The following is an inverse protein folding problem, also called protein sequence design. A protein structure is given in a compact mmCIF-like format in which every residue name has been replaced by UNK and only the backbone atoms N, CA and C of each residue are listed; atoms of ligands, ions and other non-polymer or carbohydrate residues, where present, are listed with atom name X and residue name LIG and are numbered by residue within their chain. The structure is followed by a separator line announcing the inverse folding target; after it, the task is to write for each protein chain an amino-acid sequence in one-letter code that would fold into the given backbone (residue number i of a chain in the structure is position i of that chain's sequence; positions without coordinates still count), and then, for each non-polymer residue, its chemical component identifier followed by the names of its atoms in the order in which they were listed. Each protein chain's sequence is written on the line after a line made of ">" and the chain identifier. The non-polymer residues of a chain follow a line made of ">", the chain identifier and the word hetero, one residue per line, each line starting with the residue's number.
data_IF_955348331731
#
_entry.id   IF_955348331731
#
_cell.length_a   1.000
_cell.length_b   1.000
_cell.length_c   1.000
_cell.angle_alpha   90.00
_cell.angle_beta   90.00
_cell.angle_gamma   90.00
#
_symmetry.space_group_name_H-M   'P 1'
#
loop_
_entity.id
_entity.type
_entity.pdbx_description
1 polymer ?
#
# COMPACT_ATOMS: atom_id res chain seq x y z
N UNK A 1 3.57 11.18 16.36
CA UNK A 1 2.09 10.43 16.31
C UNK A 1 1.07 10.92 16.64
N UNK A 2 0.94 11.52 18.17
CA UNK A 2 -0.24 12.08 18.53
C UNK A 2 -0.40 13.68 18.01
N UNK A 3 0.19 14.53 17.70
CA UNK A 3 -0.12 15.48 17.07
C UNK A 3 -1.07 15.58 15.75
N UNK A 4 -0.51 14.12 14.92
CA UNK A 4 -1.32 14.00 13.84
C UNK A 4 -2.22 13.08 13.51
N UNK A 5 -2.80 12.45 14.93
CA UNK A 5 -3.67 11.86 15.26
C UNK A 5 -5.28 12.67 15.50
N UNK A 6 -4.57 13.94 15.78
CA UNK A 6 -5.57 15.12 16.65
C UNK A 6 -5.83 16.29 15.01
N UNK A 7 -5.34 15.87 13.59
CA UNK A 7 -5.27 16.79 13.06
C UNK A 7 -6.70 16.50 11.99
N UNK A 8 -7.70 17.20 11.82
CA UNK A 8 -8.48 17.05 11.26
C UNK A 8 -8.73 16.56 9.80
N UNK A 9 -9.51 15.93 9.08
CA UNK A 9 -9.53 14.95 8.08
C UNK A 9 -8.13 13.66 7.68
N UNK A 10 -7.13 14.11 8.61
CA UNK A 10 -6.46 12.31 8.92
C UNK A 10 -7.34 11.33 9.62
N UNK A 11 -7.14 10.34 8.53
CA UNK A 11 -8.25 9.18 9.09
C UNK A 11 -7.43 7.81 9.27
N UNK A 12 -6.09 7.60 8.97
CA UNK A 12 -5.07 6.82 9.64
C UNK A 12 -3.26 7.42 9.57
N UNK A 13 -2.70 6.46 10.03
CA UNK A 13 -1.59 6.66 10.00
C UNK A 13 -1.13 5.33 9.93
N UNK A 14 0.28 5.77 8.75
CA UNK A 14 1.14 4.73 8.08
C UNK A 14 2.43 5.01 9.05
N UNK A 15 2.99 3.30 9.57
CA UNK A 15 4.35 3.33 9.84
C UNK A 15 4.77 2.39 9.06
N UNK A 16 6.18 2.58 9.04
CA UNK A 16 6.73 1.53 8.28
C UNK A 16 6.77 1.86 7.16
N UNK A 17 5.98 3.04 6.11
CA UNK A 17 6.01 3.59 4.76
C UNK A 17 7.69 4.04 4.45
N UNK A 18 7.17 4.37 3.35
CA UNK A 18 8.35 4.73 2.66
C UNK A 18 9.25 5.85 2.98
N UNK A 19 8.37 7.18 3.31
CA UNK A 19 8.81 7.94 4.35
C UNK A 19 9.54 7.96 5.53
N UNK A 20 9.09 6.41 6.47
CA UNK A 20 9.22 6.12 7.28
C UNK A 20 10.88 5.29 7.21
N UNK A 21 11.19 5.21 5.69
CA UNK A 21 12.49 4.56 5.79
C UNK A 21 12.74 3.08 5.99
N UNK A 22 11.56 2.71 6.20
CA UNK A 22 11.02 0.87 6.02
C UNK A 22 12.27 0.05 5.27
N UNK A 23 12.96 0.68 4.42
CA UNK A 23 14.37 -0.21 3.72
C UNK A 23 15.59 -0.25 4.59
N UNK A 24 15.17 0.69 5.63
CA UNK A 24 16.98 0.93 6.87
C UNK A 24 16.37 0.27 7.86
N UNK A 25 15.05 -0.08 8.26
CA UNK A 25 14.79 -1.04 9.49
C UNK A 25 15.75 -2.26 9.52
N UNK A 26 15.83 -2.71 10.67
CA UNK A 26 15.33 -4.39 11.10
C UNK A 26 14.16 -4.51 11.13
N UNK A 27 14.05 -6.25 11.04
CA UNK A 27 12.35 -6.64 11.53
C UNK A 27 12.12 -5.74 12.52
N UNK A 28 13.11 -6.26 13.66
CA UNK A 28 12.78 -5.83 15.13
C UNK A 28 12.51 -4.75 15.34
N UNK A 29 13.16 -3.75 14.98
CA UNK A 29 13.23 -2.61 14.69
C UNK A 29 11.23 -1.65 14.23
N UNK A 30 11.35 -2.54 13.12
CA UNK A 30 10.05 -2.67 12.29
C UNK A 30 9.09 -3.14 12.74
N UNK A 31 8.56 -4.03 13.95
CA UNK A 31 7.88 -4.76 15.11
C UNK A 31 7.72 -3.54 16.19
N UNK A 32 9.14 -3.34 16.96
CA UNK A 32 9.40 -2.02 17.62
C UNK A 32 8.09 -0.86 17.12
N UNK A 33 8.48 0.18 16.34
CA UNK A 33 7.63 1.23 15.28
C UNK A 33 5.79 0.24 15.75
N UNK A 34 5.80 -0.70 15.45
CA UNK A 34 4.43 -0.91 15.39
C UNK A 34 4.07 -0.77 16.98
N UNK A 35 4.31 -1.63 17.67
CA UNK A 35 4.04 -1.58 19.57
C UNK A 35 4.17 -0.02 19.75
N UNK A 36 5.03 0.68 19.69
CA UNK A 36 4.74 2.10 20.14
C UNK A 36 4.07 3.32 19.27
N UNK A 37 3.62 2.84 18.26
CA UNK A 37 2.76 3.43 17.42
C UNK A 37 1.42 3.20 17.66
N UNK A 38 0.98 1.65 18.35
CA UNK A 38 -0.45 1.40 18.71
C UNK A 38 -0.15 1.81 20.34
N UNK A 39 0.51 1.26 21.37
CA UNK A 39 0.43 2.03 22.84
C UNK A 39 0.50 3.48 22.83
N UNK A 40 1.10 4.28 21.65
CA UNK A 40 0.81 5.75 21.27
C UNK A 40 -0.54 6.24 20.90
N UNK A 41 -1.31 6.15 19.96
CA UNK A 41 -2.53 6.15 19.20
C UNK A 41 -3.10 4.98 18.80
N UNK A 42 -3.25 4.04 19.03
CA UNK A 42 -3.90 2.95 18.28
C UNK A 42 -5.11 2.53 18.85
N UNK A 43 -5.49 3.28 19.94
CA UNK A 43 -6.93 3.83 20.28
C UNK A 43 -7.54 4.75 19.51
N UNK A 44 -7.05 5.90 19.17
CA UNK A 44 -7.31 7.12 18.67
C UNK A 44 -7.70 7.61 17.20
N UNK A 45 -6.75 6.37 16.54
CA UNK A 45 -6.63 6.45 15.12
C UNK A 45 -5.87 4.65 14.42
N UNK A 46 -6.82 4.73 13.38
CA UNK A 46 -6.45 3.49 12.64
C UNK A 46 -5.10 3.16 12.15
N UNK A 47 -4.37 2.27 12.25
CA UNK A 47 -2.81 2.15 12.17
C UNK A 47 -2.51 1.20 10.45
N UNK A 48 -1.74 1.74 9.80
CA UNK A 48 -1.92 1.04 8.83
C UNK A 48 -0.03 0.93 8.74
N UNK A 49 0.33 -0.37 8.60
CA UNK A 49 1.48 -0.70 8.41
C UNK A 49 2.25 -1.54 7.06
N UNK A 50 3.46 -1.18 6.54
CA UNK A 50 4.17 -0.89 5.17
C UNK A 50 4.83 -2.44 5.56
N UNK A 51 4.62 -3.51 4.18
CA UNK A 51 5.58 -4.64 4.18
C UNK A 51 5.92 -4.26 3.23
N UNK A 52 7.39 -4.39 3.56
CA UNK A 52 8.40 -4.53 2.50
C UNK A 52 9.16 -5.15 2.84
N UNK A 53 10.12 -5.77 1.74
CA UNK A 53 10.68 -7.28 1.52
C UNK A 53 10.63 -7.88 -0.12
N UNK A 54 11.75 -7.91 -0.61
CA UNK A 54 11.82 -9.18 -1.65
C UNK A 54 11.07 -10.83 -1.53
N UNK A 55 11.31 -10.93 -0.26
CA UNK A 55 10.61 -12.48 -0.26
C UNK A 55 9.28 -12.63 -0.06
N UNK A 56 8.79 -13.12 -0.16
CA UNK A 56 6.99 -12.95 -0.20
C UNK A 56 7.07 -14.27 1.29
N UNK A 57 7.51 -14.93 1.57
CA UNK A 57 7.30 -15.70 2.83
C UNK A 57 8.05 -15.05 3.88
N UNK A 58 8.63 -13.84 3.91
CA UNK A 58 9.12 -13.13 4.56
C UNK A 58 7.85 -12.04 4.29
N UNK A 59 7.17 -11.72 3.63
CA UNK A 59 6.04 -10.48 3.50
C UNK A 59 4.57 -11.60 4.05
N UNK A 60 4.11 -12.79 4.32
CA UNK A 60 3.67 -13.14 4.41
C UNK A 60 3.83 -13.30 6.41
N UNK A 61 4.90 -13.34 6.90
CA UNK A 61 5.11 -13.09 8.18
C UNK A 61 5.62 -11.55 8.92
N UNK A 62 5.63 -10.93 8.19
CA UNK A 62 5.21 -9.54 8.31
C UNK A 62 3.90 -9.62 8.64
N UNK A 63 3.28 -9.36 7.42
CA UNK A 63 1.22 -9.49 7.83
C UNK A 63 0.86 -10.32 9.00
N UNK A 64 1.24 -11.60 9.72
CA UNK A 64 1.28 -12.27 10.53
C UNK A 64 1.19 -11.28 12.08
N UNK A 65 3.06 -11.05 12.20
CA UNK A 65 2.85 -9.61 12.84
C UNK A 65 2.22 -8.31 13.01
N UNK A 66 1.94 -7.80 11.48
CA UNK A 66 1.11 -6.60 11.79
C UNK A 66 -0.09 -6.90 12.43
N UNK A 67 -0.63 -7.84 11.72
CA UNK A 67 -2.48 -8.56 12.18
C UNK A 67 -2.42 -8.60 13.90
N UNK A 68 -0.72 -9.16 14.23
CA UNK A 68 -1.05 -9.63 15.97
C UNK A 68 -0.87 -7.69 16.51
N UNK A 69 0.01 -7.17 15.95
CA UNK A 69 0.30 -5.86 17.01
C UNK A 69 -0.94 -5.12 16.53
N UNK A 70 -2.14 -5.38 15.62
CA UNK A 70 -3.26 -4.05 15.83
C UNK A 70 -3.38 -3.34 14.87
N UNK A 71 -2.55 -3.48 14.01
CA UNK A 71 -2.68 -3.02 12.43
C UNK A 71 -4.11 -3.01 11.90
N UNK A 72 -4.40 -2.29 11.06
CA UNK A 72 -6.03 -2.35 10.36
C UNK A 72 -5.68 -2.10 9.24
N UNK A 73 -4.74 -1.74 8.55
CA UNK A 73 -4.36 -2.63 7.05
C UNK A 73 -3.28 -2.36 6.87
N UNK A 74 -2.35 -3.23 5.74
CA UNK A 74 -1.79 -3.50 5.28
C UNK A 74 -1.07 -2.66 4.11
N UNK A 75 -0.13 -1.70 3.99
CA UNK A 75 0.50 -1.06 2.71
C UNK A 75 1.27 -1.99 1.80
N UNK A 76 1.25 -2.86 1.25
CA UNK A 76 2.26 -4.06 0.80
C UNK A 76 2.67 -3.40 -0.85
N UNK A 77 4.09 -3.40 -0.36
CA UNK A 77 5.55 -2.80 -1.39
C UNK A 77 5.31 -3.75 -2.55
N UNK A 78 5.69 -3.57 -4.10
CA UNK A 78 6.57 -4.44 -4.71
C UNK A 78 7.42 -4.68 -4.51
N UNK A 79 8.04 -6.05 -4.20
CA UNK A 79 8.93 -6.75 -4.07
C UNK A 79 10.48 -6.31 -5.10
N UNK A 80 11.40 -5.58 -4.78
CA UNK A 80 11.91 -5.40 -5.63
C UNK A 80 12.92 -6.04 -6.33
N UNK A 81 12.54 -7.99 -6.37
CA UNK A 81 13.04 -8.73 -6.72
C UNK A 81 11.91 -8.24 -8.78
N UNK A 82 11.67 -7.45 -8.58
CA UNK A 82 10.20 -7.60 -9.46
C UNK A 82 11.07 -6.42 -10.36
N UNK A 83 11.97 -5.60 -9.96
CA UNK A 83 12.86 -4.88 -10.66
C UNK A 83 13.08 -5.15 -12.35
N UNK A 84 13.93 -6.16 -12.44
CA UNK A 84 14.69 -6.70 -13.29
C UNK A 84 13.44 -7.90 -14.24
N UNK A 85 12.34 -6.99 -14.85
CA UNK A 85 11.53 -7.72 -15.65
C UNK A 85 10.23 -8.24 -15.25
N UNK A 86 10.19 -8.17 -13.81
CA UNK A 86 8.81 -8.63 -13.35
C UNK A 86 7.93 -8.18 -13.51
N UNK A 87 7.57 -6.67 -14.51
CA UNK A 87 6.51 -6.15 -15.03
C UNK A 87 5.40 -7.13 -15.68
N UNK A 88 6.73 -8.01 -16.65
CA UNK A 88 5.99 -8.75 -17.56
C UNK A 88 5.91 -9.91 -17.50
N UNK A 89 5.88 -10.51 -15.83
CA UNK A 89 5.89 -11.85 -15.08
C UNK A 89 4.38 -11.41 -14.28
N UNK A 90 3.77 -11.02 -14.72
CA UNK A 90 1.91 -11.43 -13.96
C UNK A 90 2.10 -12.32 -12.70
N UNK A 91 2.49 -13.67 -12.90
CA UNK A 91 2.48 -14.77 -11.76
C UNK A 91 3.36 -14.03 -10.81
N UNK A 92 4.72 -13.34 -10.86
CA UNK A 92 5.24 -13.13 -10.01
C UNK A 92 5.08 -12.03 -8.65
N UNK A 93 4.05 -11.23 -9.13
CA UNK A 93 3.20 -10.15 -8.19
C UNK A 93 2.21 -10.94 -7.61
N UNK A 94 0.95 -12.08 -8.63
CA UNK A 94 0.40 -12.60 -8.42
C UNK A 94 0.24 -13.72 -7.02
N UNK A 95 1.74 -14.73 -7.08
CA UNK A 95 2.26 -15.04 -6.34
C UNK A 95 2.76 -14.45 -4.62
N UNK A 96 3.11 -13.27 -4.87
CA UNK A 96 3.44 -12.11 -3.82
C UNK A 96 2.58 -11.95 -2.75
N UNK A 97 1.18 -11.14 -3.37
CA UNK A 97 -0.23 -11.36 -2.87
C UNK A 97 -0.75 -12.47 -2.55
N UNK A 98 -0.55 -13.90 -3.23
CA UNK A 98 -1.21 -14.86 -2.82
C UNK A 98 -0.75 -15.38 -1.22
N UNK A 99 0.79 -15.48 -0.88
CA UNK A 99 1.18 -15.04 0.74
C UNK A 99 0.57 -14.55 1.09
N UNK A 100 0.66 -13.60 1.11
CA UNK A 100 0.28 -12.16 1.88
C UNK A 100 -1.08 -12.33 2.32
N UNK A 101 -2.18 -12.61 1.43
CA UNK A 101 -3.75 -12.73 1.62
C UNK A 101 -4.41 -13.77 2.21
N UNK A 102 -3.22 -14.69 2.08
CA UNK A 102 -3.77 -16.33 2.99
C UNK A 102 -3.45 -16.10 4.50
N UNK A 103 -2.26 -15.32 4.71
CA UNK A 103 -1.64 -14.82 5.92
C UNK A 103 -2.66 -13.78 7.27
N UNK A 104 -3.38 -13.35 6.74
CA UNK A 104 -4.08 -12.24 7.26
C UNK A 104 -5.60 -11.97 6.38
N UNK A 105 -6.27 -11.57 7.17
CA UNK A 105 -7.99 -10.78 6.65
C UNK A 105 -8.03 -9.60 6.46
N UNK A 106 -6.87 -8.71 7.03
CA UNK A 106 -6.98 -7.35 6.98
C UNK A 106 -6.78 -6.55 5.48
N UNK A 107 -7.52 -5.62 5.51
CA UNK A 107 -7.92 -4.83 3.59
C UNK A 107 -6.14 -4.56 3.38
N UNK A 108 -5.40 -4.83 1.97
CA UNK A 108 -4.49 -4.50 1.58
C UNK A 108 -4.47 -3.41 0.86
N UNK A 109 -3.45 -2.14 0.81
CA UNK A 109 -2.88 -1.11 0.47
C UNK A 109 -2.26 -1.67 -0.43
N UNK A 110 -2.53 -1.89 -1.76
CA UNK A 110 -1.73 -2.06 -3.26
C UNK A 110 -0.55 -1.14 -3.75
N UNK A 111 0.59 -0.87 -3.42
CA UNK A 111 1.53 0.50 -3.77
C UNK A 111 2.08 0.37 -4.98
N UNK A 112 1.32 1.02 -6.01
CA UNK A 112 1.88 1.60 -6.88
C UNK A 112 2.65 2.37 -7.57
N UNK A 113 3.81 1.95 -7.91
CA UNK A 113 5.21 2.39 -8.30
C UNK A 113 5.26 3.09 -10.08
N UNK A 114 6.15 4.04 -10.26
CA UNK A 114 6.05 4.75 -11.81
C UNK A 114 6.61 3.32 -12.48
N UNK A 115 5.87 2.74 -13.79
CA UNK A 115 6.22 1.81 -14.74
C UNK A 115 7.78 2.04 -15.16
N UNK A 116 8.43 3.07 -15.08
CA UNK A 116 9.41 3.14 -15.41
C UNK A 116 10.89 2.62 -14.41
N UNK A 117 10.12 2.85 -12.71
CA UNK A 117 10.99 1.98 -11.69
C UNK A 117 11.39 0.78 -12.22
N UNK A 118 10.66 -0.55 -13.15
CA UNK A 118 10.80 -1.62 -12.94
C UNK A 118 9.36 -2.12 -11.81
N UNK A 119 9.11 -1.17 -11.02
CA UNK A 119 8.60 -2.21 -9.86
C UNK A 119 6.84 -1.82 -9.99
N UNK A 120 6.29 -0.73 -10.74
CA UNK A 120 4.90 -0.40 -11.20
C UNK A 120 4.53 -2.25 -12.00
N UNK A 121 3.01 -1.94 -11.44
CA UNK A 121 1.80 -2.66 -12.01
C UNK A 121 1.29 -2.50 -13.45
N UNK A 122 2.05 -2.80 -14.74
CA UNK A 122 1.06 -2.61 -15.78
C UNK A 122 -0.49 -2.68 -15.21
N UNK A 123 -1.07 -1.98 -15.82
CA UNK A 123 -2.70 -1.37 -15.42
C UNK A 123 -3.38 -3.14 -15.46
N UNK A 124 -3.63 -4.04 -16.56
CA UNK A 124 -3.93 -5.54 -16.53
C UNK A 124 -3.55 -6.09 -15.33
N UNK A 125 -2.20 -5.84 -15.35
CA UNK A 125 -1.81 -6.76 -14.14
C UNK A 125 -2.06 -6.44 -12.30
N UNK A 126 -2.49 -4.73 -12.42
CA UNK A 126 -3.14 -4.26 -11.45
C UNK A 126 -4.69 -5.03 -11.19
N UNK A 127 -5.18 -4.41 -12.25
CA UNK A 127 -6.65 -5.33 -12.34
C UNK A 127 -6.70 -6.67 -12.13
N UNK A 128 -6.24 -7.52 -12.19
CA UNK A 128 -6.10 -8.97 -12.16
C UNK A 128 -5.91 -9.32 -10.70
N UNK A 129 -5.11 -8.52 -10.05
CA UNK A 129 -4.50 -8.34 -8.44
C UNK A 129 -5.67 -8.29 -7.78
N UNK A 130 -6.48 -7.03 -8.05
CA UNK A 130 -7.53 -6.30 -7.43
C UNK A 130 -8.89 -7.52 -7.43
N UNK A 131 -8.86 -8.00 -8.77
CA UNK A 131 -10.02 -9.52 -9.16
C UNK A 131 -10.05 -10.31 -8.39
N UNK A 132 -8.52 -10.81 -8.18
CA UNK A 132 -8.13 -11.75 -7.68
C UNK A 132 -8.06 -12.13 -6.11
N UNK A 133 -7.88 -10.68 -5.49
CA UNK A 133 -7.85 -10.52 -4.75
C UNK A 133 -8.75 -9.34 -3.50
N UNK A 134 -9.90 -10.24 -2.99
CA UNK A 134 -10.85 -8.82 -3.04
C UNK A 134 -10.40 -8.40 -1.43
N UNK A 135 -9.50 -8.85 -0.71
CA UNK A 135 -8.69 -7.88 0.43
C UNK A 135 -8.07 -6.83 -0.04
N UNK A 136 -7.75 -6.51 -1.15
CA UNK A 136 -7.24 -5.23 -1.36
C UNK A 136 -8.30 -4.42 -1.82
N UNK A 137 -8.26 -3.10 -0.78
CA UNK A 137 -9.25 -2.54 -0.71
C UNK A 137 -8.79 -1.49 -1.19
N UNK A 138 -7.37 -0.86 -1.40
CA UNK A 138 -7.14 0.54 -1.99
C UNK A 138 -5.99 0.10 -2.85
N UNK A 139 -5.58 0.70 -3.47
CA UNK A 139 -4.32 0.95 -4.00
C UNK A 139 -3.65 2.90 -3.45
N UNK A 140 -2.50 2.98 -3.47
CA UNK A 140 -1.54 4.14 -3.43
C UNK A 140 -0.75 4.33 -4.16
N UNK A 141 -1.48 4.94 -5.19
CA UNK A 141 -0.67 5.71 -6.65
C UNK A 141 0.15 6.69 -6.54
N UNK A 142 1.71 5.87 -7.12
CA UNK A 142 2.37 6.74 -7.44
C UNK A 142 3.25 6.47 -8.87
N UNK A 143 1.75 6.20 -9.69
CA UNK A 143 2.47 6.61 -11.33
C UNK A 143 3.33 7.28 -11.51
N UNK A 144 3.10 8.50 -11.51
CA UNK A 144 3.95 9.82 -11.77
C UNK A 144 3.59 10.04 -13.39
N UNK A 145 2.51 9.66 -13.41
CA UNK A 145 1.97 9.90 -14.67
C UNK A 145 0.41 10.13 -15.03
N UNK A 146 0.38 11.53 -14.45
CA UNK A 146 -0.91 11.60 -14.72
C UNK A 146 -2.54 11.13 -15.58
N UNK A 147 -1.96 10.93 -16.88
CA UNK A 147 -3.14 10.11 -17.95
C UNK A 147 -3.18 8.74 -16.96
N UNK A 148 -2.22 8.22 -16.52
CA UNK A 148 -1.94 6.29 -15.86
C UNK A 148 -2.89 6.63 -14.93
N UNK A 149 -3.07 7.75 -14.18
CA UNK A 149 -3.68 8.23 -12.81
C UNK A 149 -4.96 7.86 -13.11
N UNK A 150 -5.28 9.34 -13.97
CA UNK A 150 -7.17 8.95 -14.26
C UNK A 150 -7.65 6.98 -14.78
N UNK A 151 -6.75 6.65 -15.71
CA UNK A 151 -7.23 5.43 -16.23
C UNK A 151 -7.08 4.51 -14.80
N UNK A 152 -6.00 4.29 -13.60
CA UNK A 152 -6.45 3.88 -12.62
C UNK A 152 -7.75 3.74 -11.84
N UNK A 153 -7.94 5.46 -11.64
CA UNK A 153 -9.02 6.18 -10.95
C UNK A 153 -10.63 5.21 -11.25
N UNK A 154 -10.49 5.32 -12.82
CA UNK A 154 -11.47 4.78 -13.75
C UNK A 154 -11.78 3.36 -13.93
N UNK A 155 -10.52 2.53 -14.19
CA UNK A 155 -10.64 1.43 -13.92
C UNK A 155 -10.67 0.31 -12.78
N UNK A 156 -10.53 0.97 -11.42
CA UNK A 156 -10.35 0.56 -10.49
C UNK A 156 -11.83 0.58 -9.52
N UNK A 157 -12.72 2.04 -10.11
CA UNK A 157 -13.97 2.11 -9.47
C UNK A 157 -15.04 1.59 -10.32
N UNK A 158 -14.77 1.23 -11.43
CA UNK A 158 -15.72 0.30 -12.76
C UNK A 158 -15.58 -1.59 -12.30
N UNK A 159 -14.64 -1.83 -11.36
CA UNK A 159 -14.72 -2.93 -10.76
C UNK A 159 -16.04 -3.23 -10.18
N UNK A 160 -16.46 -4.42 -9.68
CA UNK A 160 -17.46 -5.02 -9.41
C UNK A 160 -17.32 -4.81 -7.90
N UNK A 161 -15.96 -5.05 -7.44
CA UNK A 161 -15.84 -4.43 -6.11
C UNK A 161 -14.73 -3.35 -6.53
N UNK A 162 -15.65 -2.12 -6.25
CA UNK A 162 -14.65 -1.08 -6.37
C UNK A 162 -13.27 -0.75 -5.27
N UNK A 163 -12.20 -0.49 -5.94
CA UNK A 163 -10.84 -0.33 -5.21
C UNK A 163 -10.59 0.90 -5.30
N UNK A 164 -10.63 1.55 -4.09
CA UNK A 164 -10.19 2.88 -3.89
C UNK A 164 -8.54 3.91 -4.46
N UNK A 165 -8.36 4.83 -5.02
CA UNK A 165 -7.12 5.13 -5.47
C UNK A 165 -6.51 6.29 -4.47
N UNK A 166 -5.74 6.06 -3.72
CA UNK A 166 -5.31 7.10 -2.93
C UNK A 166 -3.64 7.79 -3.02
N UNK A 167 -4.14 8.74 -3.87
CA UNK A 167 -3.24 10.03 -4.43
C UNK A 167 -1.67 9.71 -3.67
N UNK A 168 -0.23 10.12 -3.80
CA UNK A 168 0.48 10.31 -3.40
C UNK A 168 1.45 11.76 -3.75
N UNK A 169 0.68 12.19 -4.92
CA UNK A 169 1.15 13.03 -6.21
C UNK A 169 0.89 14.18 -5.35
N UNK A 170 2.32 15.39 -4.42
CA UNK A 170 1.94 16.73 -3.71
C UNK A 170 2.29 17.70 -5.11
N UNK A 171 2.44 17.32 -6.19
CA UNK A 171 3.31 18.38 -7.42
C UNK A 171 1.90 18.69 -8.14
N UNK A 172 0.74 17.30 -8.28
CA UNK A 172 -0.56 17.95 -8.80
C UNK A 172 -1.63 17.18 -8.08
N UNK A 173 -1.36 17.30 -6.84
CA UNK A 173 -2.73 17.25 -5.77
C UNK A 173 -4.28 17.48 -5.97
N UNK A 174 -4.20 18.67 -6.32
CA UNK A 174 -5.39 19.11 -6.70
C UNK A 174 -5.97 18.75 -8.42
N UNK A 175 -5.26 17.87 -9.21
CA UNK A 175 -5.51 17.72 -10.24
C UNK A 175 -6.18 16.14 -9.79
N UNK A 176 -5.67 15.29 -9.03
CA UNK A 176 -5.99 13.98 -8.53
C UNK A 176 -7.20 13.80 -8.17
N UNK A 177 -7.43 15.09 -7.22
CA UNK A 177 -8.77 14.86 -6.56
C UNK A 177 -10.33 15.76 -7.52
N UNK A 178 -9.88 16.48 -8.21
CA UNK A 178 -10.39 16.90 -9.48
C UNK A 178 -10.94 15.64 -10.13
N UNK A 179 -9.41 14.53 -10.84
CA UNK A 179 -9.65 13.18 -11.29
C UNK A 179 -10.93 12.14 -10.74
N UNK A 180 -10.94 12.89 -9.14
CA UNK A 180 -11.84 11.73 -8.58
C UNK A 180 -11.03 10.55 -7.90
N UNK A 181 -9.96 10.97 -7.50
CA UNK A 181 -9.02 9.88 -6.46
C UNK A 181 -9.78 10.09 -5.39
N UNK A 182 -10.16 8.73 -4.27
CA UNK A 182 -10.80 8.71 -3.03
C UNK A 182 -9.81 9.38 -1.80
N UNK A 183 -8.78 9.75 -1.82
CA UNK A 183 -7.99 10.69 -0.76
C UNK A 183 -6.59 10.42 -1.06
N UNK A 184 -5.76 10.58 -0.16
CA UNK A 184 -4.31 10.97 -0.04
C UNK A 184 -3.64 9.94 0.95
N UNK A 185 -2.87 9.13 0.65
CA UNK A 185 -1.64 8.70 1.19
C UNK A 185 -0.35 9.15 0.52
N UNK A 186 -0.17 10.10 1.57
CA UNK A 186 1.28 10.66 1.41
C UNK A 186 2.40 10.93 2.75
N UNK A 187 3.63 10.90 2.45
CA UNK A 187 4.79 11.10 3.29
C UNK A 187 4.56 12.54 3.37
N UNK A 188 4.41 12.95 4.43
CA UNK A 188 4.62 14.53 4.56
C UNK A 188 5.90 14.98 5.32
#
# INVERSE_FOLDING_TARGET
>A
LRELALVDGISAITINGHAAEVHALTLSEQERSLELAQDEVGDQIPLIVGISTPNSMIAAQLAVTATGGGASALLVFPPESMSLGGQQRPEMAIAHFEHIAISTDLPLILFQYPLSSGLGYPLSTLLDLCQRFPTIRAIKDWCNDPILHEQHIRELHALDQPVAVLSTHSAWLLSSLVLGCDGLLSGA
#
